data_IF_634747227212
#
_entry.id   IF_634747227212
#
_cell.length_a   1.000
_cell.length_b   1.000
_cell.length_c   1.000
_cell.angle_alpha   90.00
_cell.angle_beta   90.00
_cell.angle_gamma   90.00
#
_symmetry.space_group_name_H-M   'P 1'
#
loop_
_entity.id
_entity.type
_entity.pdbx_description
1 polymer ?
#
# COMPACT_ATOMS: atom_id res chain seq x y z
N UNK A 1 -55.64 -28.50 41.54
CA UNK A 1 -56.50 -27.89 40.63
C UNK A 1 -55.58 -26.56 41.52
N UNK A 2 -54.49 -25.76 41.54
CA UNK A 2 -53.90 -24.99 40.00
C UNK A 2 -52.45 -25.61 39.53
N UNK A 3 -51.79 -25.84 38.45
CA UNK A 3 -50.60 -25.55 38.25
C UNK A 3 -49.75 -24.55 38.59
N UNK A 4 -47.99 -24.85 39.10
CA UNK A 4 -47.50 -23.92 39.11
C UNK A 4 -46.32 -23.96 37.96
N UNK A 5 -46.30 -23.03 36.94
CA UNK A 5 -46.16 -22.46 35.69
C UNK A 5 -44.09 -22.65 35.90
N UNK A 6 -43.18 -23.41 35.89
CA UNK A 6 -42.16 -23.00 35.60
C UNK A 6 -41.63 -22.09 34.68
N UNK A 7 -41.32 -21.07 35.06
CA UNK A 7 -40.52 -19.82 34.64
C UNK A 7 -39.60 -20.28 33.67
N UNK A 8 -39.45 -19.89 32.48
CA UNK A 8 -38.28 -20.30 31.07
C UNK A 8 -37.25 -19.64 31.57
N UNK A 9 -36.31 -20.53 31.66
CA UNK A 9 -34.56 -20.10 31.67
C UNK A 9 -34.36 -19.33 30.49
N UNK A 10 -34.61 -18.57 30.46
CA UNK A 10 -33.99 -17.07 29.72
C UNK A 10 -32.33 -16.79 29.87
N UNK A 11 -31.35 -18.44 29.00
CA UNK A 11 -30.39 -17.48 28.93
C UNK A 11 -30.14 -16.96 27.74
N UNK A 12 -29.98 -15.45 28.22
CA UNK A 12 -29.21 -14.39 27.25
C UNK A 12 -28.48 -15.52 26.38
N UNK A 13 -28.65 -15.25 25.06
CA UNK A 13 -27.47 -15.96 24.29
C UNK A 13 -26.24 -14.94 24.86
N UNK A 14 -25.44 -16.03 25.09
CA UNK A 14 -23.81 -15.19 25.02
C UNK A 14 -23.93 -14.44 23.98
N UNK A 15 -23.50 -13.29 23.75
CA UNK A 15 -23.02 -12.32 23.03
C UNK A 15 -21.73 -13.04 22.98
N UNK A 16 -21.30 -13.66 21.69
CA UNK A 16 -19.90 -14.08 21.57
C UNK A 16 -19.09 -12.58 22.02
N UNK A 17 -18.27 -12.39 23.29
CA UNK A 17 -17.49 -11.93 23.98
C UNK A 17 -16.32 -11.56 22.48
N UNK A 18 -16.30 -10.61 22.21
CA UNK A 18 -15.82 -10.00 20.74
C UNK A 18 -14.40 -10.90 20.81
N UNK A 19 -14.00 -12.01 19.80
CA UNK A 19 -12.54 -12.12 19.41
C UNK A 19 -11.73 -11.33 19.02
N UNK A 20 -11.70 -10.05 19.28
CA UNK A 20 -10.77 -9.04 19.55
C UNK A 20 -10.02 -9.10 21.15
N UNK A 21 -10.20 -10.06 22.15
CA UNK A 21 -9.33 -9.57 23.00
C UNK A 21 -8.52 -10.70 23.15
N UNK A 22 -7.74 -11.31 22.19
CA UNK A 22 -6.81 -12.50 22.26
C UNK A 22 -5.95 -12.75 21.42
N UNK A 23 -5.27 -11.75 21.24
CA UNK A 23 -4.37 -11.58 20.12
C UNK A 23 -2.71 -11.08 21.73
N UNK A 24 -2.17 -12.19 21.40
CA UNK A 24 -0.68 -12.13 22.31
C UNK A 24 0.03 -11.49 21.58
N UNK A 25 0.87 -10.37 22.96
CA UNK A 25 1.87 -9.41 21.82
C UNK A 25 2.42 -9.84 20.66
N UNK A 26 2.53 -10.97 20.79
CA UNK A 26 3.34 -11.60 19.40
C UNK A 26 2.87 -11.73 18.02
N UNK A 27 1.79 -11.71 18.32
CA UNK A 27 0.77 -11.57 17.39
C UNK A 27 0.10 -10.33 16.63
N UNK A 28 0.11 -8.95 17.83
CA UNK A 28 0.08 -8.16 17.47
C UNK A 28 1.13 -7.26 16.78
N UNK A 29 2.19 -7.92 17.45
CA UNK A 29 4.03 -7.53 16.82
C UNK A 29 3.58 -7.82 15.19
N UNK A 30 3.89 -9.49 15.20
CA UNK A 30 3.25 -9.59 13.75
C UNK A 30 2.49 -8.59 12.76
N UNK A 31 1.70 -8.99 13.26
CA UNK A 31 0.20 -8.01 12.16
C UNK A 31 0.41 -6.73 12.39
N UNK A 32 1.51 -5.78 12.76
CA UNK A 32 1.63 -4.56 12.94
C UNK A 32 3.16 -4.73 12.30
N UNK A 33 4.24 -5.60 11.96
CA UNK A 33 5.03 -5.73 10.97
C UNK A 33 4.52 -6.22 9.48
N UNK A 34 3.14 -6.99 9.74
CA UNK A 34 2.78 -6.84 8.11
C UNK A 34 2.20 -5.90 7.23
N UNK A 35 1.06 -5.12 7.81
CA UNK A 35 0.45 -3.62 8.13
C UNK A 35 1.87 -2.65 7.70
N UNK A 36 2.70 -2.40 8.27
CA UNK A 36 4.04 -1.71 8.12
C UNK A 36 4.89 -2.37 6.50
N UNK A 37 4.43 -3.51 6.34
CA UNK A 37 5.18 -3.84 4.81
C UNK A 37 4.24 -3.83 3.66
N UNK A 38 3.08 -3.99 4.34
CA UNK A 38 1.53 -3.83 2.88
C UNK A 38 1.74 -2.24 3.03
N UNK A 39 2.17 -1.37 3.76
CA UNK A 39 2.26 -0.59 3.51
C UNK A 39 3.27 0.66 2.65
N UNK A 40 4.33 -0.11 3.04
CA UNK A 40 5.42 0.36 2.08
C UNK A 40 5.59 -0.27 0.98
N UNK A 41 5.42 -1.49 0.54
CA UNK A 41 5.08 -2.02 -0.65
C UNK A 41 3.38 -1.69 -1.44
N UNK A 42 2.77 -0.87 -1.26
CA UNK A 42 1.50 -0.26 -1.94
C UNK A 42 1.50 1.35 -2.06
N UNK A 43 1.65 1.32 -3.25
CA UNK A 43 1.73 3.33 -3.67
C UNK A 43 0.47 3.34 -4.69
N UNK A 44 -0.09 4.61 -4.31
CA UNK A 44 -1.33 5.72 -4.72
C UNK A 44 -0.24 6.48 -6.15
N UNK A 45 -1.06 6.76 -7.25
CA UNK A 45 -0.95 7.92 -7.97
C UNK A 45 -1.20 9.43 -6.92
N UNK A 46 -0.60 10.50 -7.65
CA UNK A 46 -0.14 11.45 -7.11
C UNK A 46 -0.49 12.59 -8.19
N UNK A 47 -0.43 13.61 -7.96
CA UNK A 47 -0.42 14.60 -8.84
C UNK A 47 1.06 14.66 -9.67
N UNK A 48 2.25 14.32 -9.22
CA UNK A 48 3.82 14.54 -9.07
C UNK A 48 3.99 13.19 -8.76
N UNK A 49 3.60 11.84 -9.12
CA UNK A 49 3.88 11.14 -9.21
C UNK A 49 3.33 9.90 -8.43
N UNK A 50 3.99 8.64 -7.88
CA UNK A 50 3.62 7.98 -6.83
C UNK A 50 4.07 7.94 -5.52
N UNK A 51 3.16 7.41 -4.40
CA UNK A 51 3.69 7.37 -3.68
C UNK A 51 2.94 6.29 -2.15
N UNK A 52 3.45 5.55 -1.79
CA UNK A 52 3.09 4.70 -0.19
C UNK A 52 2.85 5.68 0.84
N UNK A 53 1.61 5.06 1.86
CA UNK A 53 1.60 5.15 2.76
C UNK A 53 2.75 5.72 3.58
N UNK A 54 4.01 5.64 3.47
CA UNK A 54 4.80 5.40 4.57
C UNK A 54 5.37 7.02 4.25
N UNK A 55 5.00 7.72 3.15
CA UNK A 55 5.59 9.07 2.58
C UNK A 55 7.00 8.76 1.56
N UNK A 56 6.79 7.59 1.17
CA UNK A 56 8.11 7.21 0.38
C UNK A 56 7.60 7.28 -1.19
N UNK A 57 8.31 7.46 -2.21
CA UNK A 57 7.93 7.66 -3.46
C UNK A 57 8.87 7.83 -4.59
N UNK A 58 8.35 7.80 -5.70
CA UNK A 58 9.03 7.88 -7.13
C UNK A 58 8.13 9.44 -7.74
N UNK A 59 8.59 10.65 -8.16
CA UNK A 59 8.55 11.79 -8.40
C UNK A 59 8.46 12.40 -9.85
N UNK A 60 7.93 12.95 -10.18
CA UNK A 60 8.25 13.83 -11.30
C UNK A 60 7.97 15.60 -11.54
N UNK A 61 8.11 15.83 -12.39
CA UNK A 61 8.41 17.39 -12.30
C UNK A 61 7.98 17.70 -13.89
N UNK A 62 7.28 18.59 -14.61
CA UNK A 62 6.92 19.41 -15.48
C UNK A 62 8.30 19.91 -16.24
N UNK A 63 9.15 19.77 -17.41
CA UNK A 63 10.01 20.77 -18.04
C UNK A 63 9.57 21.55 -19.31
N UNK A 64 10.30 22.16 -20.01
CA UNK A 64 9.96 22.61 -21.15
C UNK A 64 9.64 21.59 -22.57
N UNK A 65 10.05 20.58 -22.05
CA UNK A 65 9.63 19.40 -23.41
C UNK A 65 8.47 18.46 -22.94
N UNK A 66 7.99 18.51 -21.89
CA UNK A 66 7.65 17.55 -21.09
C UNK A 66 7.74 17.17 -19.73
N UNK A 67 7.53 15.70 -19.40
CA UNK A 67 7.63 15.34 -18.01
C UNK A 67 8.62 14.01 -18.03
N UNK A 68 9.25 14.41 -16.55
CA UNK A 68 10.71 13.65 -16.21
C UNK A 68 10.58 13.06 -14.66
N UNK A 69 10.96 12.18 -14.87
CA UNK A 69 11.57 11.91 -13.07
C UNK A 69 12.37 13.13 -12.05
N UNK A 70 11.90 13.51 -10.96
CA UNK A 70 12.59 14.46 -10.36
C UNK A 70 13.18 14.00 -9.44
N UNK A 71 12.68 13.22 -8.62
CA UNK A 71 13.25 12.59 -6.98
C UNK A 71 12.72 11.11 -6.83
N UNK A 72 13.73 9.97 -6.49
CA UNK A 72 13.52 9.01 -5.88
C UNK A 72 13.23 9.00 -4.02
N UNK A 73 12.85 8.45 -3.48
CA UNK A 73 13.15 8.43 -2.28
C UNK A 73 14.12 7.26 -1.38
N UNK A 74 15.17 8.26 -0.81
CA UNK A 74 16.13 7.37 -0.90
C UNK A 74 15.99 5.42 -0.13
N UNK A 75 14.93 5.51 0.51
CA UNK A 75 14.67 3.97 0.66
C UNK A 75 14.12 3.53 -0.22
N UNK A 76 14.29 3.77 -1.25
CA UNK A 76 13.62 2.99 -2.95
C UNK A 76 14.63 2.52 -3.47
N UNK A 77 15.89 1.86 -2.53
CA UNK A 77 17.09 1.34 -3.54
C UNK A 77 16.95 0.61 -4.85
N UNK A 78 16.32 -0.52 -4.47
CA UNK A 78 15.48 -1.31 -5.72
C UNK A 78 14.72 -0.49 -6.61
N UNK A 79 14.31 0.58 -6.53
CA UNK A 79 13.80 1.50 -8.27
C UNK A 79 15.27 1.63 -8.54
N UNK A 80 16.39 2.32 -7.67
CA UNK A 80 17.28 3.02 -8.46
C UNK A 80 18.15 1.62 -9.00
N UNK A 81 18.50 0.87 -8.31
CA UNK A 81 19.29 -0.19 -8.99
C UNK A 81 18.61 -0.92 -10.38
N UNK A 82 16.74 -1.24 -10.62
CA UNK A 82 15.69 -0.99 -11.62
C UNK A 82 16.12 0.29 -12.85
N UNK A 83 16.47 0.79 -12.45
CA UNK A 83 16.46 2.22 -13.48
C UNK A 83 17.91 1.68 -13.95
N UNK A 84 19.07 1.59 -13.13
CA UNK A 84 20.51 1.49 -13.89
C UNK A 84 20.28 -0.06 -14.50
N UNK A 85 19.67 -0.73 -14.24
CA UNK A 85 19.54 -1.97 -15.57
C UNK A 85 18.86 -1.92 -16.18
N UNK A 86 17.69 -1.13 -16.63
CA UNK A 86 17.26 -0.62 -17.62
C UNK A 86 17.03 0.67 -18.48
N UNK A 87 18.15 0.79 -18.99
CA UNK A 87 18.63 2.56 -19.03
C UNK A 87 17.36 2.66 -20.35
N UNK A 88 17.02 1.60 -21.10
CA UNK A 88 16.09 2.77 -22.11
C UNK A 88 14.64 2.74 -21.94
N UNK A 89 14.11 2.16 -20.22
CA UNK A 89 12.46 2.60 -19.74
C UNK A 89 12.81 4.61 -20.81
N UNK A 90 11.24 4.74 -20.67
CA UNK A 90 10.73 5.83 -20.35
C UNK A 90 10.77 6.65 -19.07
N UNK A 91 11.81 6.10 -18.07
CA UNK A 91 12.03 6.86 -16.60
C UNK A 91 13.26 7.44 -17.04
N UNK A 92 13.95 6.87 -17.78
CA UNK A 92 15.26 7.56 -18.20
C UNK A 92 15.39 8.88 -18.95
N UNK A 93 14.54 9.10 -19.87
CA UNK A 93 14.41 10.60 -20.36
C UNK A 93 12.97 11.09 -20.54
N UNK A 94 12.68 12.11 -20.87
CA UNK A 94 11.78 13.59 -20.74
C UNK A 94 10.75 12.31 -21.75
N UNK A 95 9.09 12.19 -21.32
CA UNK A 95 7.94 12.03 -21.30
C UNK A 95 7.42 12.97 -22.13
N UNK A 96 6.25 12.78 -23.34
CA UNK A 96 5.87 14.12 -23.64
C UNK A 96 4.69 14.34 -22.58
N UNK A 97 3.87 13.23 -22.46
CA UNK A 97 2.86 13.23 -21.59
C UNK A 97 2.99 12.34 -19.88
N UNK A 98 2.30 13.38 -19.05
CA UNK A 98 2.10 13.06 -17.92
C UNK A 98 1.67 11.20 -17.77
N UNK A 99 0.76 11.26 -18.18
CA UNK A 99 0.22 9.45 -18.49
C UNK A 99 0.98 8.78 -18.85
N UNK A 100 2.20 8.90 -19.94
CA UNK A 100 3.13 8.21 -20.78
C UNK A 100 4.22 8.46 -19.19
N UNK A 101 4.73 8.52 -18.90
CA UNK A 101 5.69 8.62 -17.30
C UNK A 101 4.97 7.92 -16.44
N UNK A 102 3.51 7.92 -15.91
CA UNK A 102 2.66 7.37 -14.83
C UNK A 102 2.83 6.12 -15.49
N UNK A 103 2.41 5.55 -16.44
CA UNK A 103 2.13 4.15 -17.20
C UNK A 103 3.91 3.51 -17.02
N UNK A 104 4.75 3.94 -17.25
CA UNK A 104 6.38 3.77 -17.28
C UNK A 104 6.95 3.55 -15.50
N UNK A 105 5.84 4.22 -14.58
CA UNK A 105 6.22 4.42 -13.29
C UNK A 105 5.71 3.24 -12.73
N UNK A 106 4.18 2.93 -13.60
CA UNK A 106 3.58 1.13 -12.91
C UNK A 106 4.42 0.34 -13.66
N UNK A 107 4.50 0.18 -14.50
CA UNK A 107 4.98 -0.73 -15.49
C UNK A 107 6.26 -1.58 -14.38
N UNK A 108 7.20 -0.31 -14.30
CA UNK A 108 8.44 -0.52 -12.80
C UNK A 108 7.92 -1.03 -11.46
N UNK A 109 7.36 -0.45 -10.77
CA UNK A 109 6.83 -0.57 -9.50
C UNK A 109 6.18 -2.07 -9.60
N UNK A 110 5.03 -2.79 -10.81
CA UNK A 110 4.81 -4.01 -10.92
C UNK A 110 5.72 -5.36 -10.90
N UNK A 111 6.63 -4.51 -11.89
CA UNK A 111 8.41 -5.11 -12.11
C UNK A 111 9.08 -6.09 -10.66
N UNK A 112 9.00 -4.87 -9.81
CA UNK A 112 9.36 -4.85 -8.98
C UNK A 112 8.55 -5.32 -7.27
N UNK A 113 7.61 -5.75 -7.67
CA UNK A 113 6.68 -6.73 -7.22
C UNK A 113 5.76 -5.64 -5.83
N UNK A 114 5.79 -3.90 -6.70
CA UNK A 114 4.39 -3.52 -5.33
C UNK A 114 3.63 -3.34 -6.42
N UNK A 115 2.50 -2.84 -5.42
CA UNK A 115 0.98 -2.87 -6.08
C UNK A 115 0.92 -0.98 -5.96
N UNK A 116 -0.44 -0.82 -7.18
CA UNK A 116 -0.65 0.29 -7.25
C UNK A 116 -2.30 0.04 -6.97
N UNK A 117 -2.97 1.62 -6.09
CA UNK A 117 -3.99 1.31 -6.04
C UNK A 117 -4.59 2.91 -6.87
N UNK A 118 -5.20 3.21 -6.95
CA UNK A 118 -5.87 3.92 -7.61
C UNK A 118 -7.32 5.24 -6.94
#
# INVERSE_FOLDING_TARGET
>A
MTEGIPTPDHREPRTPESELSELSFAELERSHQEIQRLAGNTFTVTENGVKNAQGEGVFIRATEGGFRLSQITPNLGEVQTYLAQNPNTALTRVCTTKEEIIVAMREMLEALGKRIIE
#
